data_IF_460252233965
#
_entry.id   IF_460252233965
#
_cell.length_a   1.000
_cell.length_b   1.000
_cell.length_c   1.000
_cell.angle_alpha   90.00
_cell.angle_beta   90.00
_cell.angle_gamma   90.00
#
_symmetry.space_group_name_H-M   'P 1'
#
loop_
_entity.id
_entity.type
_entity.pdbx_description
1 polymer ?
#
# COMPACT_ATOMS: atom_id res chain seq x y z
N UNK A 1 -18.80 23.45 20.30
CA UNK A 1 -18.59 21.85 19.39
C UNK A 1 -19.59 21.32 20.69
N UNK A 2 -20.47 20.22 19.73
CA UNK A 2 -21.18 19.12 20.87
C UNK A 2 -20.36 18.25 21.47
N UNK A 3 -20.41 17.99 22.30
CA UNK A 3 -19.54 16.84 23.24
C UNK A 3 -19.86 15.29 22.95
N UNK A 4 -19.22 14.81 22.63
CA UNK A 4 -19.39 13.21 22.07
C UNK A 4 -20.51 12.19 23.03
N UNK A 5 -20.34 12.43 24.38
CA UNK A 5 -21.16 12.30 25.24
C UNK A 5 -22.37 13.00 25.07
N UNK A 6 -22.83 13.97 24.72
CA UNK A 6 -24.40 14.43 24.34
C UNK A 6 -24.89 14.00 23.08
N UNK A 7 -23.92 13.75 21.97
CA UNK A 7 -23.99 13.05 20.76
C UNK A 7 -24.22 11.47 21.00
N UNK A 8 -24.29 11.10 21.88
CA UNK A 8 -24.06 9.45 21.93
C UNK A 8 -25.62 9.19 23.29
N UNK A 9 -25.79 10.73 23.72
CA UNK A 9 -27.15 10.51 24.78
C UNK A 9 -27.99 10.68 23.36
N UNK A 10 -27.63 11.53 22.87
CA UNK A 10 -28.91 11.60 21.82
C UNK A 10 -28.85 11.12 20.52
N UNK A 11 -28.15 9.96 20.50
CA UNK A 11 -28.08 9.53 18.96
C UNK A 11 -28.32 7.69 19.11
N UNK A 12 -27.51 7.57 20.14
CA UNK A 12 -27.26 6.00 21.13
C UNK A 12 -28.21 4.62 20.61
N UNK A 13 -29.38 5.29 21.11
CA UNK A 13 -30.04 4.13 20.82
C UNK A 13 -31.25 4.30 19.92
N UNK A 14 -30.25 5.06 18.54
CA UNK A 14 -30.61 5.14 17.18
C UNK A 14 -29.73 4.83 16.63
N UNK A 15 -28.70 4.47 17.45
CA UNK A 15 -27.32 4.02 16.13
C UNK A 15 -27.17 2.38 15.25
N UNK A 16 -27.73 2.49 14.31
CA UNK A 16 -27.90 1.29 13.53
C UNK A 16 -26.35 0.92 12.83
N UNK A 17 -25.58 -0.04 13.79
CA UNK A 17 -23.98 -0.18 13.53
C UNK A 17 -24.28 -1.60 12.80
N UNK A 18 -22.84 -1.32 11.74
CA UNK A 18 -22.71 -3.01 10.77
C UNK A 18 -22.05 -3.80 11.62
N UNK A 19 -22.37 -5.07 11.17
CA UNK A 19 -22.01 -5.94 12.10
C UNK A 19 -19.95 -5.63 11.96
N UNK A 20 -19.44 -6.19 13.00
CA UNK A 20 -17.87 -6.40 12.96
C UNK A 20 -17.51 -7.24 11.57
N UNK A 21 -15.99 -6.45 10.88
CA UNK A 21 -15.20 -7.30 10.13
C UNK A 21 -15.10 -8.65 10.58
N UNK A 22 -15.17 -9.88 10.36
CA UNK A 22 -14.46 -11.10 10.78
C UNK A 22 -12.83 -10.73 10.23
N UNK A 23 -11.95 -11.12 10.98
CA UNK A 23 -10.43 -11.31 10.94
C UNK A 23 -10.08 -12.15 10.34
N UNK A 24 -8.84 -11.89 9.55
CA UNK A 24 -8.70 -13.09 8.72
C UNK A 24 -7.18 -13.70 8.47
N UNK A 25 -6.39 -12.01 8.62
CA UNK A 25 -5.12 -11.98 8.13
C UNK A 25 -4.12 -12.12 9.15
N UNK A 26 -3.17 -12.61 9.49
CA UNK A 26 -2.29 -12.72 10.19
C UNK A 26 -0.86 -12.68 9.52
N UNK A 27 0.04 -12.18 10.91
CA UNK A 27 1.44 -12.11 10.25
C UNK A 27 2.14 -12.86 11.18
N UNK A 28 2.86 -13.84 11.11
CA UNK A 28 3.77 -15.45 11.40
C UNK A 28 5.65 -14.34 11.41
N UNK A 29 5.75 -14.97 12.11
CA UNK A 29 7.64 -14.59 12.22
C UNK A 29 8.02 -15.74 10.56
N UNK A 30 8.82 -15.02 10.00
CA UNK A 30 9.55 -15.76 8.94
C UNK A 30 10.54 -17.05 9.75
N UNK A 31 10.56 -17.73 8.92
CA UNK A 31 11.52 -18.85 9.33
C UNK A 31 12.42 -18.47 8.87
N UNK A 32 13.66 -19.49 9.79
CA UNK A 32 15.22 -18.77 9.59
C UNK A 32 15.77 -18.98 8.63
N UNK A 33 15.76 -19.52 7.79
CA UNK A 33 15.98 -19.97 5.91
C UNK A 33 15.28 -19.13 4.92
N UNK A 34 14.34 -18.42 5.69
CA UNK A 34 13.85 -17.19 4.98
C UNK A 34 14.34 -15.98 4.56
N UNK A 35 15.06 -16.00 3.47
CA UNK A 35 15.39 -13.87 3.18
C UNK A 35 14.41 -13.63 2.38
N UNK A 36 14.46 -11.52 2.69
CA UNK A 36 13.49 -10.66 2.44
C UNK A 36 13.77 -10.86 0.53
N UNK A 37 12.60 -10.38 -0.06
CA UNK A 37 12.33 -10.44 -1.52
C UNK A 37 13.04 -9.41 -1.57
N UNK A 38 14.96 -9.96 -2.75
CA UNK A 38 15.78 -8.97 -3.14
C UNK A 38 15.55 -8.07 -4.56
N UNK A 39 14.28 -7.51 -4.44
CA UNK A 39 13.74 -6.48 -5.53
C UNK A 39 13.26 -5.33 -5.05
N UNK A 40 13.77 -4.58 -5.91
CA UNK A 40 14.32 -2.79 -5.51
C UNK A 40 12.77 -2.20 -4.72
N UNK A 41 11.50 -3.28 -5.73
CA UNK A 41 10.46 -2.75 -4.93
C UNK A 41 9.20 -3.94 -4.68
N UNK A 42 8.50 -4.20 -3.19
CA UNK A 42 7.95 -5.61 -3.29
C UNK A 42 6.40 -6.24 -4.11
N UNK A 43 6.14 -4.74 -4.30
CA UNK A 43 5.09 -5.59 -5.53
C UNK A 43 5.80 -5.75 -7.14
N UNK A 44 6.97 -5.62 -7.03
CA UNK A 44 7.34 -5.95 -8.64
C UNK A 44 7.10 -7.02 -9.16
N UNK A 45 7.23 -8.62 -8.20
CA UNK A 45 6.67 -9.61 -8.58
C UNK A 45 5.54 -10.07 -7.98
N UNK A 46 4.27 -8.93 -8.05
CA UNK A 46 2.53 -8.94 -7.66
C UNK A 46 2.18 -8.67 -9.29
N UNK A 47 0.72 -9.49 -9.27
CA UNK A 47 -0.12 -9.01 -10.41
C UNK A 47 -0.51 -7.81 -10.01
N UNK A 48 0.03 -7.38 -11.18
CA UNK A 48 -1.06 -6.17 -11.05
C UNK A 48 -1.99 -5.34 -11.92
N UNK A 49 -2.54 -4.85 -11.44
CA UNK A 49 -3.89 -4.33 -11.88
C UNK A 49 -4.02 -3.93 -13.00
N UNK A 50 -4.36 -4.09 -14.24
CA UNK A 50 -4.71 -4.01 -15.61
C UNK A 50 -3.15 -4.08 -17.02
N UNK A 51 -2.22 -4.73 -15.63
CA UNK A 51 -0.94 -4.84 -16.92
C UNK A 51 -0.92 -5.83 -17.76
N UNK A 52 -0.70 -5.13 -18.51
CA UNK A 52 -0.21 -5.90 -20.29
C UNK A 52 1.29 -6.44 -19.79
N UNK A 53 2.50 -6.20 -19.07
CA UNK A 53 3.86 -6.12 -19.32
C UNK A 53 3.99 -6.60 -17.97
N UNK A 54 5.25 -7.26 -17.72
CA UNK A 54 5.86 -7.34 -16.48
C UNK A 54 6.59 -6.08 -15.82
N UNK A 55 6.73 -5.72 -14.69
CA UNK A 55 7.55 -4.35 -13.91
C UNK A 55 9.11 -4.10 -14.63
N UNK A 56 8.86 -2.92 -15.39
CA UNK A 56 10.68 -2.48 -16.01
C UNK A 56 10.58 -1.91 -14.98
N UNK A 57 12.49 -1.57 -15.02
CA UNK A 57 12.97 -0.69 -13.76
C UNK A 57 13.74 0.57 -15.69
N UNK A 58 12.92 1.15 -14.71
CA UNK A 58 13.39 2.78 -15.45
C UNK A 58 14.32 3.58 -14.48
N UNK A 59 14.60 4.50 -14.95
CA UNK A 59 15.52 5.74 -14.49
C UNK A 59 14.64 7.15 -15.02
N UNK A 60 14.79 8.28 -14.46
CA UNK A 60 14.14 9.46 -15.17
C UNK A 60 15.77 10.39 -15.65
N UNK A 61 15.89 10.10 -16.77
CA UNK A 61 17.12 10.71 -17.90
C UNK A 61 16.65 12.09 -17.86
N UNK A 62 15.54 12.61 -17.89
CA UNK A 62 15.38 13.94 -18.17
C UNK A 62 14.06 14.53 -17.57
N UNK A 63 13.60 15.47 -16.70
CA UNK A 63 12.55 15.86 -16.42
C UNK A 63 12.29 17.39 -16.90
N UNK A 64 11.78 18.68 -17.35
CA UNK A 64 11.47 19.98 -17.42
C UNK A 64 9.93 20.24 -16.99
N UNK A 65 10.20 21.17 -16.46
CA UNK A 65 8.56 21.52 -15.41
C UNK A 65 8.19 22.55 -16.85
N UNK A 66 7.13 22.69 -17.21
CA UNK A 66 6.08 22.92 -18.42
C UNK A 66 5.08 24.29 -18.20
N UNK A 67 4.31 23.99 -16.85
CA UNK A 67 4.09 25.54 -16.22
C UNK A 67 4.27 25.30 -14.48
N UNK A 68 4.32 26.26 -14.15
CA UNK A 68 4.49 26.78 -12.71
C UNK A 68 3.78 28.19 -12.72
N UNK A 69 3.53 28.52 -11.40
CA UNK A 69 2.82 29.94 -11.37
C UNK A 69 1.76 29.49 -9.48
N UNK A 70 1.65 30.67 -9.53
CA UNK A 70 0.65 30.65 -7.98
C UNK A 70 -0.98 30.14 -8.16
N UNK A 71 -1.42 30.12 -9.57
CA UNK A 71 -2.79 30.05 -9.78
C UNK A 71 -2.92 28.65 -10.74
N UNK A 72 -1.81 28.14 -10.72
CA UNK A 72 -1.59 26.39 -12.01
C UNK A 72 -0.72 25.52 -11.02
N UNK A 73 -1.61 24.80 -11.64
CA UNK A 73 -0.71 23.56 -10.92
C UNK A 73 0.78 23.26 -11.64
N UNK A 74 1.98 22.50 -11.43
CA UNK A 74 2.83 22.44 -11.78
C UNK A 74 2.93 21.28 -12.56
N UNK A 75 3.24 21.51 -13.79
CA UNK A 75 3.41 20.27 -14.88
C UNK A 75 4.85 20.02 -15.02
N UNK A 76 5.04 18.42 -14.82
CA UNK A 76 6.19 18.03 -15.25
C UNK A 76 5.91 17.15 -16.83
N UNK A 77 6.85 17.74 -17.59
CA UNK A 77 7.48 16.66 -18.38
C UNK A 77 8.60 15.71 -18.10
N UNK A 78 8.33 14.36 -18.28
CA UNK A 78 9.11 13.38 -17.55
C UNK A 78 9.54 12.26 -18.74
N UNK A 79 10.88 12.56 -18.91
CA UNK A 79 11.41 11.28 -20.21
C UNK A 79 12.07 10.02 -18.77
N UNK A 80 11.50 8.62 -19.32
CA UNK A 80 12.27 7.68 -19.11
C UNK A 80 13.29 7.13 -19.51
N UNK A 81 14.63 6.49 -19.22
CA UNK A 81 15.07 5.32 -20.09
C UNK A 81 15.43 4.20 -19.36
N UNK A 82 15.84 3.09 -20.05
CA UNK A 82 16.27 2.35 -19.21
C UNK A 82 17.66 1.76 -20.04
N UNK A 83 18.91 1.04 -19.25
CA UNK A 83 19.83 0.51 -19.87
C UNK A 83 19.68 -0.88 -20.20
N UNK A 84 18.37 -1.47 -19.42
CA UNK A 84 18.26 -3.06 -19.72
C UNK A 84 17.06 -3.44 -21.07
N UNK A 85 16.90 -4.20 -22.18
CA UNK A 85 16.38 -4.74 -23.01
C UNK A 85 15.12 -4.89 -22.31
N UNK A 86 14.24 -4.38 -22.71
CA UNK A 86 12.57 -4.16 -22.53
C UNK A 86 11.77 -4.90 -23.60
N UNK A 87 11.08 -5.89 -24.03
CA UNK A 87 10.38 -6.48 -24.24
C UNK A 87 9.31 -6.45 -24.55
N UNK A 88 9.07 -5.71 -24.91
CA UNK A 88 7.44 -4.18 -25.15
C UNK A 88 8.20 -3.27 -26.00
N UNK A 89 7.20 -3.22 -27.09
CA UNK A 89 6.97 -2.09 -27.63
C UNK A 89 5.93 -1.18 -27.30
N UNK A 90 5.94 0.34 -26.86
CA UNK A 90 5.25 1.09 -26.62
C UNK A 90 4.40 2.21 -27.94
N UNK A 91 3.46 2.66 -28.43
CA UNK A 91 3.16 3.63 -29.02
C UNK A 91 2.15 4.50 -28.41
N UNK A 92 2.42 5.88 -29.11
CA UNK A 92 1.77 6.75 -28.81
C UNK A 92 -0.18 6.39 -28.11
N UNK A 93 -0.35 6.86 -27.16
CA UNK A 93 -1.37 6.72 -26.22
C UNK A 93 -1.53 5.64 -25.73
N UNK A 94 -0.44 4.78 -25.67
CA UNK A 94 -0.39 3.67 -24.45
C UNK A 94 0.06 4.27 -23.08
N UNK A 95 -0.57 3.50 -21.86
CA UNK A 95 -0.38 4.15 -20.55
C UNK A 95 0.51 3.20 -19.72
N UNK A 96 0.97 4.13 -19.27
CA UNK A 96 2.29 3.61 -18.18
C UNK A 96 1.85 3.60 -16.16
N UNK A 97 1.84 2.30 -16.22
CA UNK A 97 1.43 2.34 -14.29
C UNK A 97 3.05 2.76 -13.83
N UNK A 98 2.97 3.68 -12.66
CA UNK A 98 4.29 3.60 -11.86
C UNK A 98 4.14 3.08 -10.39
N UNK A 99 5.04 2.34 -10.11
CA UNK A 99 4.88 1.63 -8.51
C UNK A 99 5.77 2.58 -8.03
N UNK A 100 4.62 3.70 -6.85
CA UNK A 100 5.33 4.66 -6.19
C UNK A 100 5.50 3.64 -4.52
N UNK A 101 6.17 4.77 -3.58
CA UNK A 101 6.26 4.33 -2.17
C UNK A 101 5.56 5.75 -1.62
N UNK A 102 4.90 5.17 -0.11
CA UNK A 102 4.88 6.07 0.32
C UNK A 102 6.01 7.11 1.18
N UNK A 103 5.91 8.04 1.67
CA UNK A 103 6.68 9.20 2.18
C UNK A 103 6.90 8.83 3.29
N UNK A 104 8.24 8.70 3.28
CA UNK A 104 9.32 8.47 4.86
C UNK A 104 8.63 8.69 6.01
N UNK A 105 8.02 10.21 5.75
CA UNK A 105 7.84 10.95 7.05
C UNK A 105 6.59 9.98 7.53
N UNK A 106 5.38 9.88 6.80
CA UNK A 106 4.36 8.87 6.72
C UNK A 106 4.50 7.87 7.16
N UNK A 107 5.54 6.82 6.79
CA UNK A 107 5.51 5.43 7.33
C UNK A 107 6.10 5.98 8.70
N UNK A 108 7.22 6.74 8.82
CA UNK A 108 7.59 6.90 10.23
C UNK A 108 6.59 7.51 11.63
N UNK A 109 5.76 8.44 10.98
CA UNK A 109 4.38 8.35 11.96
C UNK A 109 3.43 7.13 11.80
N UNK A 110 3.36 6.58 11.31
CA UNK A 110 2.52 5.27 11.38
C UNK A 110 3.37 4.22 12.53
N UNK A 111 4.59 4.04 12.12
CA UNK A 111 5.10 3.31 12.83
C UNK A 111 5.44 3.58 14.71
N UNK A 112 5.28 4.66 14.54
CA UNK A 112 5.56 5.14 15.85
C UNK A 112 4.30 5.15 16.41
N UNK A 113 3.02 5.58 15.88
CA UNK A 113 2.04 5.83 16.39
C UNK A 113 1.40 4.21 16.48
N UNK A 114 1.79 3.10 16.23
CA UNK A 114 1.39 1.73 16.54
C UNK A 114 2.72 1.48 17.11
N UNK A 115 3.62 2.11 17.43
CA UNK A 115 4.88 1.00 18.59
C UNK A 115 5.62 0.37 17.99
N UNK A 116 5.81 0.38 16.58
CA UNK A 116 6.17 -0.82 16.38
C UNK A 116 7.69 -0.86 15.65
N UNK A 117 8.71 0.41 16.59
CA UNK A 117 10.00 0.49 15.93
C UNK A 117 10.83 -0.28 16.20
N UNK A 118 10.53 -1.31 17.17
CA UNK A 118 11.91 -2.52 17.27
C UNK A 118 11.30 -3.78 16.39
N UNK A 119 10.46 -3.88 15.51
CA UNK A 119 10.31 -4.98 14.68
C UNK A 119 9.95 -4.31 13.34
N UNK A 120 9.89 -3.04 12.99
CA UNK A 120 9.60 -2.37 11.56
C UNK A 120 10.44 -3.01 10.19
N UNK A 121 11.07 -3.39 11.02
CA UNK A 121 12.74 -4.21 10.24
C UNK A 121 12.71 -6.20 9.94
N UNK A 122 11.87 -6.58 11.06
CA UNK A 122 11.63 -7.58 11.07
C UNK A 122 11.08 -8.46 9.67
N UNK A 123 11.55 -9.33 9.00
CA UNK A 123 10.56 -10.18 8.71
C UNK A 123 9.22 -10.94 8.67
N UNK A 124 7.82 -10.58 7.91
CA UNK A 124 6.98 -11.66 8.24
C UNK A 124 6.23 -12.13 7.31
N UNK A 125 5.67 -13.10 7.74
CA UNK A 125 4.95 -14.02 6.87
C UNK A 125 3.47 -13.59 6.41
N UNK A 126 2.97 -13.13 5.61
CA UNK A 126 1.53 -12.86 5.67
C UNK A 126 0.25 -14.20 5.04
N UNK A 127 -0.47 -14.19 5.91
CA UNK A 127 -1.12 -15.65 6.00
C UNK A 127 -2.73 -15.22 6.22
N UNK A 128 -3.48 -16.26 5.74
CA UNK A 128 -5.14 -16.43 6.05
C UNK A 128 -4.44 -17.03 7.54
N UNK A 129 -5.41 -16.39 8.58
CA UNK A 129 -5.81 -17.17 9.69
C UNK A 129 -6.56 -18.43 9.81
N UNK A 130 -5.97 -19.41 9.94
CA UNK A 130 -6.77 -20.83 9.60
C UNK A 130 -7.78 -20.57 10.83
N UNK A 131 -8.25 -19.99 11.87
CA UNK A 131 -9.24 -19.34 12.74
C UNK A 131 -9.85 -19.14 12.19
N UNK A 132 -9.90 -18.41 11.12
CA UNK A 132 -10.95 -17.75 10.45
C UNK A 132 -12.15 -18.33 10.46
N UNK A 133 -13.27 -17.43 10.25
CA UNK A 133 -14.72 -18.49 10.03
C UNK A 133 -15.09 -17.38 8.75
N UNK A 134 -14.51 -16.51 7.63
CA UNK A 134 -14.20 -16.00 6.66
C UNK A 134 -14.17 -16.85 5.70
N UNK A 135 -15.91 -16.96 4.92
CA UNK A 135 -15.48 -18.09 3.84
C UNK A 135 -14.81 -17.37 2.83
N UNK A 136 -13.97 -18.28 1.84
CA UNK A 136 -12.66 -17.93 0.82
C UNK A 136 -12.10 -16.54 0.99
N UNK A 137 -11.59 -16.91 2.47
CA UNK A 137 -10.36 -15.42 2.92
C UNK A 137 -9.19 -16.43 2.01
N UNK A 138 -8.56 -14.88 1.81
CA UNK A 138 -7.68 -14.43 0.61
C UNK A 138 -6.44 -13.69 1.01
N UNK A 139 -5.21 -13.90 0.96
CA UNK A 139 -4.23 -12.55 1.20
C UNK A 139 -4.55 -11.92 0.26
N UNK A 140 -4.70 -10.51 -0.16
CA UNK A 140 -4.68 -9.57 -1.25
C UNK A 140 -3.45 -9.62 -1.97
N UNK A 141 -3.56 -9.89 -3.42
CA UNK A 141 -2.67 -10.41 -4.54
C UNK A 141 -1.51 -9.65 -4.50
N UNK A 142 -1.62 -8.40 -4.15
CA UNK A 142 -0.60 -7.36 -4.01
C UNK A 142 -0.10 -6.91 -3.00
N UNK A 143 -0.24 -8.41 -2.06
CA UNK A 143 0.85 -8.30 -0.56
C UNK A 143 1.27 -9.66 -0.66
N UNK A 144 3.20 -9.04 -1.21
CA UNK A 144 3.76 -9.89 -1.22
C UNK A 144 3.62 -11.45 -0.30
N UNK A 145 4.04 -12.45 0.27
CA UNK A 145 4.32 -13.38 1.02
C UNK A 145 5.11 -13.17 2.41
N UNK A 146 6.16 -12.47 1.68
CA UNK A 146 7.47 -12.42 2.68
C UNK A 146 7.46 -11.31 2.93
N UNK A 147 7.13 -9.91 3.95
CA UNK A 147 7.73 -8.80 4.00
C UNK A 147 8.10 -8.21 5.43
N UNK A 148 9.34 -7.60 5.74
CA UNK A 148 9.41 -6.38 6.51
C UNK A 148 8.66 -5.35 6.40
N UNK A 149 7.82 -5.07 7.94
CA UNK A 149 6.65 -4.24 8.14
C UNK A 149 6.88 -2.82 7.47
N UNK A 150 8.20 -2.33 7.45
CA UNK A 150 8.24 -1.24 6.86
C UNK A 150 8.02 -0.86 5.57
N UNK A 151 8.35 -2.14 4.72
CA UNK A 151 8.61 -2.02 3.21
C UNK A 151 7.19 -2.45 2.73
N UNK A 152 6.43 -2.88 3.45
CA UNK A 152 4.07 -3.19 3.67
C UNK A 152 3.91 -2.04 3.60
N UNK A 153 4.30 -1.15 4.94
CA UNK A 153 3.54 -0.06 4.74
C UNK A 153 4.26 1.24 3.59
N UNK A 154 5.54 1.11 3.65
CA UNK A 154 6.19 2.10 2.21
C UNK A 154 5.27 1.78 0.88
N UNK A 155 5.53 0.24 0.28
CA UNK A 155 5.19 -0.23 -1.18
C UNK A 155 4.11 -0.70 -1.27
N UNK A 156 3.04 -1.17 -0.19
CA UNK A 156 2.39 -2.09 -0.77
C UNK A 156 0.76 -1.62 0.08
N UNK A 157 0.45 -0.74 0.89
CA UNK A 157 -0.08 -0.45 1.10
C UNK A 157 -0.78 1.13 1.07
N UNK A 158 -1.79 1.99 0.74
CA UNK A 158 -2.54 3.19 0.47
C UNK A 158 -2.80 3.84 1.94
N UNK A 159 -1.82 4.33 2.64
CA UNK A 159 -1.70 5.25 3.40
C UNK A 159 -2.55 6.54 3.83
N UNK A 160 -3.08 6.63 2.73
CA UNK A 160 -3.86 7.81 2.28
C UNK A 160 -5.09 7.82 1.71
N UNK A 161 -5.72 6.39 1.85
CA UNK A 161 -6.54 5.85 1.10
C UNK A 161 -7.67 6.02 2.63
N UNK A 162 -8.81 6.54 2.43
CA UNK A 162 -10.12 7.16 3.39
C UNK A 162 -10.60 5.97 3.85
N UNK A 163 -10.74 5.70 5.32
CA UNK A 163 -10.97 4.37 6.37
C UNK A 163 -12.88 4.71 5.48
N UNK A 164 -12.78 3.63 5.29
CA UNK A 164 -14.13 2.65 4.87
C UNK A 164 -14.65 2.14 6.50
N UNK A 165 -15.96 2.61 6.45
CA UNK A 165 -17.30 2.27 7.48
C UNK A 165 -16.79 1.22 8.14
N UNK A 166 -16.31 0.06 7.57
CA UNK A 166 -15.79 -1.20 8.01
C UNK A 166 -14.45 -1.30 8.99
N UNK A 167 -13.58 -0.38 8.30
CA UNK A 167 -12.15 -0.57 9.24
C UNK A 167 -12.56 0.45 10.42
N UNK A 168 -13.42 1.77 10.43
CA UNK A 168 -13.94 1.99 11.62
C UNK A 168 -14.41 1.08 12.87
N UNK A 169 -15.42 0.46 12.24
CA UNK A 169 -16.00 -0.32 12.88
C UNK A 169 -15.34 -1.67 13.40
N UNK A 170 -13.95 -1.79 12.89
CA UNK A 170 -13.39 -3.09 13.14
C UNK A 170 -12.41 -3.23 14.78
#
# INVERSE_FOLDING_TARGET
>A
MLNIAELVEKYGDNLTIPPAPVKFIKLVDAESDEEQPKTEHLQSSCIQPFCATRVFQYKISNHKITAQGEDIKTVYDVVLASDSEVDYRWTPGDTVGILTKNLDEDVDSLVDHLELQSTQHKLYRVEVDPATKKKAAKVPVYIPKLVPLRKLFSECLDLKSIPKKLFIRA
#
